data_IF_736778936596
#
_entry.id   IF_736778936596
#
_cell.length_a   1.000
_cell.length_b   1.000
_cell.length_c   1.000
_cell.angle_alpha   90.00
_cell.angle_beta   90.00
_cell.angle_gamma   90.00
#
_symmetry.space_group_name_H-M   'P 1'
#
loop_
_entity.id
_entity.type
_entity.pdbx_description
1 polymer ?
#
# COMPACT_ATOMS: atom_id res chain seq x y z
N UNK A 1 -4.04 -2.53 -6.37
CA UNK A 1 -4.15 -3.68 -7.49
C UNK A 1 -5.48 -3.23 -7.43
N UNK A 2 -5.99 -3.81 -8.82
CA UNK A 2 -7.22 -4.30 -9.40
C UNK A 2 -7.00 -5.73 -9.70
N UNK A 3 -7.84 -6.65 -9.17
CA UNK A 3 -7.96 -8.05 -9.56
C UNK A 3 -9.67 -8.31 -10.43
N UNK A 4 -9.25 -9.07 -11.88
CA UNK A 4 -10.53 -9.73 -12.08
C UNK A 4 -11.00 -11.06 -11.08
N UNK A 5 -11.65 -11.17 -10.23
CA UNK A 5 -11.99 -12.30 -9.34
C UNK A 5 -12.78 -13.52 -10.16
N UNK A 6 -13.27 -13.74 -11.26
CA UNK A 6 -13.72 -14.52 -11.92
C UNK A 6 -12.38 -15.46 -12.76
N UNK A 7 -11.91 -14.55 -13.41
CA UNK A 7 -10.48 -14.72 -13.66
C UNK A 7 -9.42 -15.61 -12.44
N UNK A 8 -9.26 -15.30 -11.80
CA UNK A 8 -8.75 -15.61 -10.73
C UNK A 8 -9.07 -16.80 -10.16
N UNK A 9 -10.35 -17.03 -9.79
CA UNK A 9 -10.91 -18.23 -9.50
C UNK A 9 -10.76 -19.12 -10.81
N UNK A 10 -11.24 -19.37 -12.23
CA UNK A 10 -10.94 -20.39 -12.79
C UNK A 10 -9.29 -20.21 -13.25
N UNK A 11 -8.67 -19.41 -13.12
CA UNK A 11 -7.33 -19.58 -13.11
C UNK A 11 -6.40 -20.26 -11.81
N UNK A 12 -7.11 -20.83 -11.09
CA UNK A 12 -6.53 -21.44 -9.50
C UNK A 12 -5.23 -20.52 -8.81
N UNK A 13 -5.66 -18.93 -9.39
CA UNK A 13 -4.16 -18.44 -8.69
C UNK A 13 -3.31 -18.32 -7.64
N UNK A 14 -4.94 -18.43 -6.55
CA UNK A 14 -4.32 -18.51 -5.12
C UNK A 14 -3.62 -19.67 -4.70
N UNK A 15 -3.49 -20.87 -5.61
CA UNK A 15 -2.95 -22.11 -4.60
C UNK A 15 -1.24 -22.09 -5.89
N UNK A 16 -1.39 -21.31 -7.07
CA UNK A 16 -0.39 -21.07 -7.22
C UNK A 16 1.07 -20.01 -6.72
N UNK A 17 0.39 -19.22 -6.15
CA UNK A 17 0.73 -18.09 -5.15
C UNK A 17 1.72 -18.89 -3.76
N UNK A 18 0.40 -19.61 -3.49
CA UNK A 18 0.91 -20.40 -2.21
C UNK A 18 1.57 -21.74 -2.63
N UNK A 19 2.37 -22.25 -3.52
CA UNK A 19 3.56 -22.67 -3.65
C UNK A 19 4.49 -22.11 -3.94
N UNK A 20 4.57 -20.67 -4.76
CA UNK A 20 5.68 -19.67 -4.60
C UNK A 20 6.22 -19.30 -3.18
N UNK A 21 5.23 -19.53 -2.30
CA UNK A 21 5.04 -19.11 -0.81
C UNK A 21 5.77 -19.87 -0.40
N UNK A 22 5.41 -21.44 0.11
CA UNK A 22 6.34 -22.07 0.42
C UNK A 22 7.64 -22.73 -0.19
N UNK A 23 7.88 -22.56 -1.28
CA UNK A 23 8.82 -22.60 -2.03
C UNK A 23 10.15 -21.42 -0.92
N UNK A 24 9.50 -20.51 -1.04
CA UNK A 24 10.34 -19.34 -0.12
C UNK A 24 10.58 -19.68 1.07
N UNK A 25 9.74 -20.11 1.94
CA UNK A 25 10.04 -20.61 3.55
C UNK A 25 11.09 -21.98 3.33
N UNK A 26 11.13 -22.41 2.51
CA UNK A 26 12.16 -23.55 2.53
C UNK A 26 13.54 -23.25 1.86
N UNK A 27 13.49 -21.93 1.09
CA UNK A 27 14.92 -21.46 0.36
C UNK A 27 14.50 -20.48 0.11
N UNK A 28 14.90 -18.97 0.20
CA UNK A 28 15.43 -17.18 -0.11
C UNK A 28 15.19 -17.35 -1.13
N UNK A 29 14.11 -17.51 -2.42
CA UNK A 29 14.25 -16.66 -3.82
C UNK A 29 13.99 -15.45 -3.91
N UNK A 30 13.38 -14.44 -2.99
CA UNK A 30 12.82 -13.00 -2.95
C UNK A 30 12.97 -12.34 -2.19
N UNK A 31 12.88 -11.07 -1.87
CA UNK A 31 13.32 -10.04 -0.55
C UNK A 31 11.72 -10.49 0.16
N UNK A 32 11.75 -10.15 1.31
CA UNK A 32 10.07 -10.04 1.81
C UNK A 32 9.46 -8.80 1.18
N UNK A 33 7.73 -9.56 1.09
CA UNK A 33 6.92 -8.26 0.63
C UNK A 33 5.78 -9.60 -0.26
N UNK A 34 4.69 -8.74 -0.55
CA UNK A 34 3.28 -9.80 -1.00
C UNK A 34 3.76 -9.47 -2.91
N UNK A 35 4.28 -8.36 -3.29
CA UNK A 35 5.01 -8.39 -4.71
C UNK A 35 5.53 -9.16 -5.18
N UNK A 36 6.85 -10.20 -4.86
CA UNK A 36 7.24 -10.99 -5.82
C UNK A 36 6.51 -12.07 -5.96
N UNK A 37 6.15 -12.64 -5.10
CA UNK A 37 5.26 -13.99 -5.39
C UNK A 37 4.00 -13.56 -6.89
N UNK A 38 3.33 -12.57 -6.87
CA UNK A 38 2.92 -12.02 -7.86
C UNK A 38 3.50 -12.11 -8.97
N UNK A 39 4.33 -11.51 -8.97
CA UNK A 39 5.99 -11.43 -10.48
C UNK A 39 6.14 -12.77 -11.20
N UNK A 40 6.12 -13.63 -10.15
CA UNK A 40 6.48 -15.20 -10.39
C UNK A 40 5.34 -15.76 -11.09
N UNK A 41 4.25 -15.60 -10.63
CA UNK A 41 3.28 -16.63 -11.18
C UNK A 41 2.42 -15.53 -12.76
N UNK A 42 2.47 -14.41 -12.57
CA UNK A 42 1.70 -13.60 -13.98
C UNK A 42 2.96 -13.73 -14.99
N UNK A 43 4.64 -13.19 -14.38
CA UNK A 43 5.69 -13.58 -15.40
C UNK A 43 5.31 -12.01 -16.33
N UNK A 44 4.80 -10.83 -15.90
CA UNK A 44 4.68 -10.23 -17.54
C UNK A 44 3.65 -10.10 -17.99
N UNK A 45 2.19 -11.35 -17.32
CA UNK A 45 0.88 -10.68 -17.56
C UNK A 45 0.41 -9.42 -16.70
N UNK A 46 0.69 -8.67 -16.84
CA UNK A 46 0.53 -7.73 -15.47
C UNK A 46 -0.03 -6.28 -16.61
N UNK A 47 -0.71 -5.32 -16.14
CA UNK A 47 -1.28 -4.28 -17.04
C UNK A 47 -0.71 -3.14 -15.85
N UNK A 48 0.29 -2.34 -16.52
CA UNK A 48 0.61 -1.14 -15.01
C UNK A 48 -1.00 0.02 -15.02
N UNK A 49 -1.39 0.40 -14.34
CA UNK A 49 -2.57 1.31 -14.23
C UNK A 49 -1.44 2.82 -13.59
N UNK A 50 -2.11 3.57 -13.69
CA UNK A 50 -1.99 4.68 -14.27
C UNK A 50 -1.29 5.50 -12.55
N UNK A 51 0.25 6.20 -12.96
CA UNK A 51 0.67 6.54 -11.80
C UNK A 51 0.26 7.07 -10.23
N UNK A 52 -1.25 8.25 -10.94
CA UNK A 52 -1.74 8.62 -10.19
C UNK A 52 -2.21 7.67 -8.80
N UNK A 53 -2.34 6.43 -9.05
CA UNK A 53 -3.02 5.35 -8.06
C UNK A 53 -1.57 4.75 -6.85
N UNK A 54 -0.38 5.22 -7.25
CA UNK A 54 -0.16 4.43 -6.30
C UNK A 54 1.48 5.94 -5.87
N UNK A 55 0.93 6.87 -5.51
CA UNK A 55 2.01 8.04 -5.23
C UNK A 55 2.90 8.13 -4.07
N UNK A 56 4.10 8.29 -3.95
CA UNK A 56 4.73 8.02 -2.37
C UNK A 56 4.79 9.88 -2.03
N UNK A 57 4.24 9.68 -0.44
CA UNK A 57 4.35 10.74 0.28
C UNK A 57 3.32 12.09 -0.44
N UNK A 58 3.81 13.38 -0.18
CA UNK A 58 3.03 14.37 -1.10
C UNK A 58 3.95 14.85 -2.24
N UNK A 59 2.64 14.59 -3.40
CA UNK A 59 3.31 14.97 -4.63
C UNK A 59 2.08 15.67 -5.48
N UNK A 60 3.03 16.59 -5.78
CA UNK A 60 2.52 17.93 -6.56
C UNK A 60 1.36 17.34 -7.70
N UNK A 61 0.24 17.95 -8.19
CA UNK A 61 -0.35 17.44 -9.24
C UNK A 61 -1.94 16.29 -8.47
N UNK A 62 -2.08 16.08 -9.93
CA UNK A 62 -3.49 15.11 -9.40
C UNK A 62 -3.22 13.84 -8.99
N UNK A 63 -3.64 13.48 -7.67
CA UNK A 63 -3.46 11.94 -6.69
C UNK A 63 -4.31 11.54 -6.59
N UNK A 64 -4.46 10.17 -6.77
CA UNK A 64 -5.92 9.66 -6.73
C UNK A 64 -5.59 8.59 -5.26
N UNK A 65 -5.01 8.29 -4.96
CA UNK A 65 -4.04 7.57 -3.79
C UNK A 65 -2.34 7.84 -3.69
N UNK A 66 -2.56 8.19 -2.42
CA UNK A 66 -1.63 8.21 -1.85
C UNK A 66 -1.08 7.11 -0.57
N UNK A 67 0.31 6.84 -1.02
CA UNK A 67 0.94 5.52 0.04
C UNK A 67 2.23 6.46 0.21
N UNK A 68 2.14 6.12 2.34
CA UNK A 68 2.89 6.01 2.69
C UNK A 68 3.45 5.09 3.55
N UNK A 69 4.36 4.89 3.38
CA UNK A 69 6.10 3.73 3.55
C UNK A 69 7.10 4.31 4.30
N UNK A 70 7.40 3.39 5.42
CA UNK A 70 8.27 3.47 5.75
C UNK A 70 8.43 3.78 7.19
N UNK A 71 9.29 4.84 8.24
CA UNK A 71 9.29 5.55 8.94
C UNK A 71 8.63 6.82 8.87
N UNK A 72 8.17 7.35 8.12
CA UNK A 72 7.87 9.01 8.10
C UNK A 72 5.91 9.05 8.10
N UNK A 73 6.11 7.72 8.44
CA UNK A 73 3.99 7.81 8.60
C UNK A 73 3.89 9.17 9.11
N UNK A 74 3.05 9.65 8.75
CA UNK A 74 2.34 11.10 9.30
C UNK A 74 1.43 10.63 10.53
N UNK A 75 0.82 9.25 11.19
CA UNK A 75 0.31 9.05 12.25
C UNK A 75 1.46 8.71 13.69
N UNK A 76 2.51 8.78 12.83
CA UNK A 76 3.84 8.27 13.93
C UNK A 76 4.24 9.73 14.89
N UNK A 77 3.63 10.79 13.96
CA UNK A 77 4.04 12.21 14.97
C UNK A 77 2.60 12.49 15.60
N UNK A 78 1.19 12.17 15.18
CA UNK A 78 -0.09 11.88 15.95
C UNK A 78 0.74 11.40 17.10
N UNK A 79 0.86 9.71 17.73
CA UNK A 79 1.20 9.50 18.45
C UNK A 79 2.45 10.51 19.79
N UNK A 80 2.98 11.09 18.87
CA UNK A 80 4.06 12.07 19.22
C UNK A 80 3.62 13.67 19.98
N UNK A 81 2.17 13.97 19.75
CA UNK A 81 1.92 14.89 19.89
C UNK A 81 2.47 16.22 19.21
N UNK A 82 3.13 15.82 17.62
CA UNK A 82 3.77 16.96 16.99
C UNK A 82 2.69 17.03 16.35
N UNK A 83 1.91 18.00 15.73
CA UNK A 83 1.34 18.16 14.75
C UNK A 83 2.24 18.96 13.70
N UNK A 84 1.24 18.87 12.33
CA UNK A 84 1.82 19.17 11.18
C UNK A 84 0.71 19.67 9.97
N UNK A 85 1.35 20.13 9.23
CA UNK A 85 0.34 21.15 8.11
C UNK A 85 -0.65 19.98 7.82
N UNK A 86 -0.06 18.77 7.41
CA UNK A 86 -0.55 17.31 7.14
C UNK A 86 -2.05 17.35 8.25
N UNK A 87 -1.60 17.45 9.16
CA UNK A 87 -2.75 16.86 9.79
C UNK A 87 -4.30 17.56 9.44
N UNK A 88 -3.93 19.26 9.20
CA UNK A 88 -5.41 19.81 8.48
C UNK A 88 -5.93 18.97 7.69
N UNK A 89 -5.08 18.74 6.49
CA UNK A 89 -5.52 17.87 5.30
C UNK A 89 -6.72 16.75 5.81
N UNK A 90 -5.94 15.95 6.56
CA UNK A 90 -6.75 14.96 7.51
C UNK A 90 -7.78 14.94 8.62
N UNK A 91 -7.70 15.82 8.92
CA UNK A 91 -9.02 16.46 10.09
C UNK A 91 -10.34 16.37 9.65
N UNK A 92 -10.83 15.97 8.59
CA UNK A 92 -12.66 15.84 8.48
C UNK A 92 -12.41 14.48 8.42
N UNK A 93 -11.39 13.65 8.02
CA UNK A 93 -11.50 12.21 8.26
C UNK A 93 -11.48 11.60 9.36
N UNK A 94 -10.61 12.35 10.38
CA UNK A 94 -9.96 11.76 11.62
C UNK A 94 -10.84 11.77 12.78
N UNK A 95 -11.19 10.75 12.98
CA UNK A 95 -12.05 9.98 14.30
C UNK A 95 -11.70 10.56 15.65
N UNK A 96 -10.29 10.90 15.72
CA UNK A 96 -9.49 11.05 17.01
C UNK A 96 -9.67 12.56 17.53
N UNK A 97 -10.26 12.32 19.34
CA UNK A 97 -10.52 12.96 19.52
C UNK A 97 -8.76 13.94 19.96
N UNK A 98 -8.18 14.94 19.69
CA UNK A 98 -7.24 15.63 20.38
C UNK A 98 -7.34 16.72 21.48
N UNK A 99 -6.33 16.42 22.05
CA UNK A 99 -6.75 17.57 23.47
C UNK A 99 -6.21 19.16 22.99
N UNK A 100 -5.50 18.99 22.09
CA UNK A 100 -4.99 20.76 21.51
C UNK A 100 -5.88 20.89 19.95
N UNK A 101 -6.24 22.21 19.83
CA UNK A 101 -6.81 22.44 17.93
C UNK A 101 -5.57 22.26 17.34
N UNK A 102 -5.89 21.71 16.27
CA UNK A 102 -4.99 21.79 14.77
C UNK A 102 -5.35 22.78 14.12
N UNK A 103 -4.77 23.90 13.79
CA UNK A 103 -4.27 25.21 13.08
C UNK A 103 -4.78 24.68 11.76
N UNK A 104 -5.55 25.24 11.04
CA UNK A 104 -5.73 24.96 9.72
C UNK A 104 -5.07 25.51 8.40
#
# INVERSE_FOLDING_TARGET
>A
MVIDLSRWREGEYTARIEEWMAMQKRMRIYELGSLPPFLLVFAGLIKPVNHRWNQHDLHPGPVSLLHWSGKGKPWARLDAGRPCPLDALWSPYDLLQTPFALDS
#
